data_IF_849832825816
#
_entry.id   IF_849832825816
#
_cell.length_a   1.000
_cell.length_b   1.000
_cell.length_c   1.000
_cell.angle_alpha   90.00
_cell.angle_beta   90.00
_cell.angle_gamma   90.00
#
_symmetry.space_group_name_H-M   'P 1'
#
loop_
_entity.id
_entity.type
_entity.pdbx_description
1 polymer ?
#
# COMPACT_ATOMS: atom_id res chain seq x y z
N UNK A 1 -7.17 19.55 -61.09
CA UNK A 1 -6.11 18.03 -60.87
C UNK A 1 -5.11 18.89 -60.18
N UNK A 2 -4.28 18.01 -59.63
CA UNK A 2 -3.56 19.06 -58.21
C UNK A 2 -2.69 18.09 -58.85
N UNK A 3 -1.65 18.96 -59.39
CA UNK A 3 -0.06 18.53 -59.23
C UNK A 3 0.73 18.49 -58.01
N UNK A 4 0.54 16.90 -57.73
CA UNK A 4 1.80 16.34 -56.15
C UNK A 4 3.25 16.86 -56.92
N UNK A 5 3.48 17.90 -56.17
CA UNK A 5 4.86 18.22 -55.99
C UNK A 5 5.53 17.70 -55.84
N UNK A 6 6.89 17.20 -55.33
CA UNK A 6 7.99 16.14 -55.27
C UNK A 6 7.87 16.39 -54.06
N UNK A 7 7.65 15.01 -52.97
CA UNK A 7 8.67 14.74 -51.61
C UNK A 7 10.00 14.51 -51.46
N UNK A 8 10.77 16.11 -51.07
CA UNK A 8 12.08 15.49 -50.42
C UNK A 8 12.46 14.38 -50.16
N UNK A 9 13.79 13.73 -50.71
CA UNK A 9 14.30 12.50 -50.28
C UNK A 9 13.82 11.13 -51.26
N UNK A 10 12.64 11.35 -51.73
CA UNK A 10 12.74 9.63 -52.52
C UNK A 10 13.54 9.80 -54.07
N UNK A 11 13.73 8.35 -53.99
CA UNK A 11 14.20 7.87 -55.80
C UNK A 11 12.97 8.28 -55.98
N UNK A 12 13.30 8.51 -57.62
CA UNK A 12 11.98 8.62 -58.47
C UNK A 12 12.66 8.08 -60.12
N UNK A 13 11.93 7.14 -61.01
CA UNK A 13 12.07 6.56 -61.79
C UNK A 13 11.45 6.83 -62.57
N UNK A 14 11.85 7.34 -64.37
CA UNK A 14 10.73 7.52 -65.24
C UNK A 14 9.50 6.87 -65.49
N UNK A 15 8.50 6.99 -66.15
CA UNK A 15 7.68 6.24 -66.51
C UNK A 15 8.03 5.25 -67.58
N UNK A 16 8.78 5.27 -68.33
CA UNK A 16 9.18 4.45 -69.34
C UNK A 16 10.43 3.33 -68.69
N UNK A 17 11.27 3.67 -67.52
CA UNK A 17 11.51 2.84 -67.24
C UNK A 17 10.86 2.27 -66.06
N UNK A 18 9.80 2.52 -65.57
CA UNK A 18 8.89 1.91 -64.56
C UNK A 18 7.97 1.24 -65.47
N UNK A 19 8.04 1.21 -66.67
CA UNK A 19 7.15 0.22 -67.34
C UNK A 19 8.03 -0.99 -68.09
N UNK A 20 9.29 -0.81 -68.07
CA UNK A 20 10.29 -1.78 -68.05
C UNK A 20 9.99 -2.71 -66.91
N UNK A 21 10.25 -2.34 -65.67
CA UNK A 21 10.79 -3.09 -64.31
C UNK A 21 9.03 -3.82 -64.49
N UNK A 22 7.76 -2.79 -64.49
CA UNK A 22 6.76 -3.65 -64.51
C UNK A 22 6.10 -4.56 -65.32
N UNK A 23 7.04 -4.31 -66.61
CA UNK A 23 6.61 -5.12 -67.75
C UNK A 23 5.49 -4.77 -68.41
N UNK A 24 4.78 -3.57 -68.62
CA UNK A 24 3.67 -2.84 -68.40
C UNK A 24 4.08 -1.91 -70.07
N UNK A 25 3.04 -1.48 -70.39
CA UNK A 25 2.85 -0.22 -71.64
C UNK A 25 3.26 0.82 -70.74
N UNK A 26 4.13 2.12 -71.14
CA UNK A 26 4.23 3.35 -70.67
C UNK A 26 2.54 3.76 -70.16
N UNK A 27 1.62 3.63 -71.95
CA UNK A 27 0.28 4.13 -71.25
C UNK A 27 -0.32 3.43 -70.13
N UNK A 28 -0.05 2.19 -69.92
CA UNK A 28 -0.54 1.98 -68.60
C UNK A 28 -0.08 2.51 -67.57
N UNK A 29 1.35 2.58 -67.57
CA UNK A 29 2.27 2.94 -66.01
C UNK A 29 1.34 4.44 -65.98
N UNK A 30 1.68 5.46 -66.83
CA UNK A 30 0.37 6.95 -66.94
C UNK A 30 -1.09 6.59 -66.51
N UNK A 31 -1.48 5.88 -66.86
CA UNK A 31 -3.58 5.72 -66.31
C UNK A 31 -3.19 5.19 -64.76
N UNK A 32 -1.74 4.36 -64.76
CA UNK A 32 -2.06 3.61 -62.47
C UNK A 32 -1.59 5.26 -62.02
N UNK A 33 -0.91 6.01 -62.61
CA UNK A 33 -0.45 6.94 -61.63
C UNK A 33 -1.62 8.14 -61.92
N UNK A 34 -2.64 8.17 -63.01
CA UNK A 34 -3.72 9.33 -63.25
C UNK A 34 -4.68 8.38 -62.22
N UNK A 35 -5.20 6.87 -62.33
CA UNK A 35 -5.89 6.72 -61.11
C UNK A 35 -5.36 5.98 -59.65
N UNK A 36 -4.07 6.08 -59.17
CA UNK A 36 -3.68 6.09 -57.91
C UNK A 36 -3.79 4.83 -57.84
N UNK A 37 -2.90 3.93 -58.69
CA UNK A 37 -2.87 2.43 -58.08
C UNK A 37 -1.36 2.52 -58.50
N UNK A 38 -0.40 3.53 -58.54
CA UNK A 38 0.90 3.66 -58.26
C UNK A 38 1.24 5.07 -57.95
N UNK A 39 1.34 5.47 -56.81
CA UNK A 39 2.31 6.89 -56.37
C UNK A 39 3.20 7.14 -57.54
N UNK A 40 2.71 8.48 -58.27
CA UNK A 40 3.78 8.97 -58.99
C UNK A 40 3.34 10.42 -59.31
N UNK A 41 4.63 10.91 -60.25
CA UNK A 41 3.68 12.47 -60.46
C UNK A 41 4.35 13.32 -61.67
N UNK A 42 3.62 14.21 -62.31
CA UNK A 42 3.87 14.87 -63.43
C UNK A 42 4.28 16.03 -63.28
N UNK A 43 5.67 15.85 -63.94
CA UNK A 43 6.50 17.18 -64.39
C UNK A 43 5.60 18.01 -65.79
N UNK A 44 5.39 18.93 -66.02
CA UNK A 44 5.88 19.51 -67.21
C UNK A 44 7.17 20.36 -67.28
N UNK A 45 7.67 20.17 -68.63
CA UNK A 45 9.09 20.97 -68.63
C UNK A 45 9.29 20.96 -70.36
N UNK A 46 8.87 22.52 -70.99
CA UNK A 46 9.20 23.02 -71.65
C UNK A 46 8.06 22.30 -72.93
N UNK A 47 7.02 22.65 -72.20
CA UNK A 47 5.36 22.33 -72.50
C UNK A 47 4.91 21.01 -72.94
N UNK A 48 6.13 20.12 -72.28
CA UNK A 48 5.89 18.27 -72.62
C UNK A 48 5.61 17.76 -71.38
N UNK A 49 4.91 16.96 -70.99
CA UNK A 49 4.51 16.34 -69.44
C UNK A 49 5.68 14.95 -69.59
N UNK A 50 5.83 14.77 -68.46
CA UNK A 50 7.14 13.80 -68.03
C UNK A 50 6.58 13.20 -67.17
N UNK A 51 6.64 11.91 -66.78
CA UNK A 51 5.47 11.05 -66.04
C UNK A 51 6.86 10.08 -65.32
N UNK A 52 6.71 10.46 -63.71
CA UNK A 52 7.54 9.57 -62.70
C UNK A 52 6.74 8.85 -62.21
N UNK A 53 7.86 7.75 -61.59
CA UNK A 53 6.85 7.00 -60.43
C UNK A 53 8.11 7.12 -58.90
N UNK A 54 8.06 6.87 -57.73
CA UNK A 54 8.57 6.54 -56.96
C UNK A 54 9.71 5.10 -57.05
N UNK A 55 10.22 4.85 -56.76
CA UNK A 55 10.78 3.28 -57.08
C UNK A 55 10.63 2.37 -56.07
N UNK A 56 10.31 3.08 -55.01
CA UNK A 56 9.90 1.57 -53.93
C UNK A 56 8.19 1.12 -53.96
N UNK A 57 8.00 1.78 -54.77
CA UNK A 57 6.37 0.93 -55.63
C UNK A 57 6.84 -0.25 -56.80
N UNK A 58 8.09 0.23 -56.93
CA UNK A 58 8.93 -0.58 -58.50
C UNK A 58 8.38 -2.00 -57.88
N UNK A 59 9.13 -2.29 -57.00
CA UNK A 59 9.88 -3.29 -56.06
C UNK A 59 9.17 -4.32 -55.43
N UNK A 60 7.47 -4.11 -55.85
CA UNK A 60 6.70 -4.52 -54.98
C UNK A 60 5.49 -5.48 -55.35
N UNK A 61 5.87 -6.37 -57.12
CA UNK A 61 5.68 -6.93 -57.56
C UNK A 61 6.22 -8.30 -57.66
N UNK A 62 5.83 -9.11 -57.07
CA UNK A 62 6.36 -10.91 -57.40
C UNK A 62 7.70 -10.66 -56.53
N UNK A 63 7.67 -10.98 -55.45
CA UNK A 63 8.51 -11.90 -54.50
C UNK A 63 7.78 -12.25 -53.07
N UNK A 64 7.58 -13.91 -54.02
CA UNK A 64 7.03 -14.88 -53.26
C UNK A 64 7.50 -14.91 -51.60
N UNK A 65 7.09 -14.81 -50.59
CA UNK A 65 7.41 -14.97 -49.40
C UNK A 65 8.24 -15.82 -49.29
N UNK A 66 9.30 -15.58 -49.49
CA UNK A 66 10.86 -16.17 -48.53
C UNK A 66 10.87 -16.48 -47.18
N UNK A 67 10.93 -17.54 -47.01
CA UNK A 67 11.09 -17.64 -45.56
C UNK A 67 12.08 -16.95 -44.33
N UNK A 68 11.19 -15.96 -44.52
CA UNK A 68 11.97 -15.18 -43.05
C UNK A 68 10.48 -14.67 -42.31
N UNK A 69 10.34 -15.32 -41.21
CA UNK A 69 9.39 -14.69 -40.48
C UNK A 69 8.81 -13.03 -40.60
N UNK A 70 7.54 -13.39 -40.60
CA UNK A 70 6.86 -11.99 -41.67
C UNK A 70 7.08 -10.99 -40.19
N UNK A 71 7.64 -9.42 -40.61
CA UNK A 71 7.22 -8.34 -39.72
C UNK A 71 5.93 -8.89 -38.80
N UNK A 72 5.14 -9.34 -39.20
CA UNK A 72 3.73 -8.92 -38.87
C UNK A 72 4.08 -10.55 -37.77
N UNK A 73 4.31 -11.72 -38.04
CA UNK A 73 4.81 -12.75 -37.11
C UNK A 73 5.54 -12.46 -36.01
N UNK A 74 6.54 -11.33 -36.36
CA UNK A 74 7.68 -10.91 -35.33
C UNK A 74 6.74 -10.06 -34.16
N UNK A 75 5.43 -9.09 -34.61
CA UNK A 75 5.06 -8.05 -34.29
C UNK A 75 3.54 -8.90 -33.36
N UNK A 76 3.01 -10.31 -34.14
CA UNK A 76 2.65 -11.22 -32.82
C UNK A 76 2.82 -12.17 -32.05
N UNK A 77 4.04 -12.26 -32.04
CA UNK A 77 4.95 -13.00 -31.01
C UNK A 77 4.83 -11.99 -29.92
N UNK A 78 5.54 -10.87 -30.32
CA UNK A 78 5.69 -9.59 -28.83
C UNK A 78 4.68 -9.01 -28.41
N UNK A 79 3.74 -9.16 -28.93
CA UNK A 79 1.97 -8.71 -29.02
C UNK A 79 1.65 -10.12 -27.31
N UNK A 80 1.99 -11.13 -28.07
CA UNK A 80 1.82 -12.30 -27.42
C UNK A 80 2.11 -12.57 -25.99
N UNK A 81 3.79 -12.14 -26.28
CA UNK A 81 4.85 -12.18 -24.98
C UNK A 81 4.41 -10.57 -23.87
N UNK A 82 3.73 -9.69 -24.53
CA UNK A 82 3.81 -8.70 -24.09
C UNK A 82 2.22 -8.88 -22.98
N UNK A 83 1.16 -9.76 -23.61
CA UNK A 83 0.12 -9.87 -23.18
C UNK A 83 0.17 -10.94 -21.57
N UNK A 84 1.19 -11.68 -22.09
CA UNK A 84 2.12 -12.87 -20.93
C UNK A 84 2.24 -12.22 -19.83
N UNK A 85 3.41 -10.99 -19.73
CA UNK A 85 3.87 -10.51 -19.27
C UNK A 85 3.13 -9.58 -18.79
N UNK A 86 2.23 -8.85 -19.45
CA UNK A 86 0.89 -7.77 -18.82
C UNK A 86 0.21 -8.88 -17.14
N UNK A 87 -0.19 -9.98 -17.92
CA UNK A 87 -0.75 -11.02 -17.00
C UNK A 87 -0.17 -11.16 -16.30
N UNK A 88 1.05 -11.86 -15.91
CA UNK A 88 1.77 -11.66 -14.66
C UNK A 88 2.25 -10.56 -13.61
N UNK A 89 2.02 -9.43 -14.63
CA UNK A 89 2.51 -8.49 -13.85
C UNK A 89 0.91 -7.82 -12.78
N UNK A 90 -0.07 -8.45 -13.01
CA UNK A 90 -1.29 -8.12 -12.76
C UNK A 90 -1.53 -9.39 -11.72
N UNK A 91 -0.83 -10.36 -11.32
CA UNK A 91 -1.23 -11.24 -10.09
C UNK A 91 0.00 -10.86 -9.63
N UNK A 92 0.90 -10.19 -10.08
CA UNK A 92 2.13 -9.92 -8.64
C UNK A 92 1.58 -8.45 -8.06
N UNK A 93 0.78 -7.68 -8.27
CA UNK A 93 -0.33 -6.52 -8.15
C UNK A 93 -1.08 -6.97 -7.25
N UNK A 94 -1.98 -8.13 -7.76
CA UNK A 94 -3.22 -8.91 -6.65
C UNK A 94 -2.25 -9.73 -5.72
N UNK A 95 -1.31 -10.42 -5.24
CA UNK A 95 -0.64 -11.14 -4.66
C UNK A 95 -0.07 -9.80 -3.78
N UNK A 96 0.29 -8.83 -4.20
CA UNK A 96 1.23 -7.51 -3.40
C UNK A 96 0.00 -7.05 -2.76
N UNK A 97 -1.16 -6.75 -3.36
CA UNK A 97 -2.45 -6.26 -2.31
C UNK A 97 -3.06 -6.99 -1.10
N UNK A 98 -2.91 -8.20 -1.52
CA UNK A 98 -3.12 -9.02 -0.87
C UNK A 98 -2.25 -9.57 0.73
N UNK A 99 -0.95 -9.69 0.32
CA UNK A 99 -0.14 -9.49 1.64
C UNK A 99 -0.08 -7.80 1.98
N UNK A 100 -0.21 -7.04 1.43
CA UNK A 100 -0.25 -5.40 2.48
C UNK A 100 -1.59 -5.24 3.52
N UNK A 101 -3.02 -6.23 2.40
CA UNK A 101 -3.58 -6.60 3.44
C UNK A 101 -3.53 -6.92 4.97
N UNK A 102 -3.48 -8.19 4.37
CA UNK A 102 -2.81 -9.40 5.73
C UNK A 102 -2.01 -8.71 6.84
N UNK A 103 -0.65 -7.83 6.21
CA UNK A 103 -0.31 -6.75 7.20
C UNK A 103 -0.45 -6.04 8.12
N UNK A 104 -1.93 -5.06 7.31
CA UNK A 104 -2.54 -4.02 7.68
C UNK A 104 -2.98 -4.45 8.98
N UNK A 105 -3.43 -5.57 8.35
CA UNK A 105 -4.74 -6.47 9.79
C UNK A 105 -4.00 -6.69 10.79
N UNK A 106 -3.06 -7.18 10.54
CA UNK A 106 -1.92 -7.87 11.74
C UNK A 106 -1.32 -6.66 12.39
N UNK A 107 -1.30 -5.80 12.04
CA UNK A 107 -0.94 -4.34 12.52
C UNK A 107 -1.72 -3.95 13.77
N UNK A 108 -3.22 -3.79 12.84
CA UNK A 108 -4.33 -3.55 14.11
C UNK A 108 -4.56 -4.71 14.75
N UNK A 109 -4.54 -5.81 14.74
CA UNK A 109 -4.59 -6.54 15.48
C UNK A 109 -3.51 -6.60 16.83
N UNK A 110 -2.27 -6.13 16.68
CA UNK A 110 -1.36 -6.48 17.43
C UNK A 110 -1.45 -4.75 18.51
N UNK A 111 -1.81 -3.67 17.51
CA UNK A 111 -2.36 -2.62 18.43
C UNK A 111 -3.49 -2.36 19.42
N UNK A 112 -4.79 -3.08 18.99
CA UNK A 112 -6.22 -3.57 19.99
C UNK A 112 -5.15 -4.63 20.88
N UNK A 113 -4.59 -5.18 21.03
CA UNK A 113 -4.06 -6.07 21.97
C UNK A 113 -3.08 -5.36 22.91
N UNK A 114 -2.65 -4.16 22.67
CA UNK A 114 -1.77 -3.53 23.38
C UNK A 114 -2.40 -2.56 24.31
N UNK A 115 -3.68 -2.41 23.50
CA UNK A 115 -4.44 -1.00 23.91
C UNK A 115 -5.26 -1.59 25.68
N UNK A 116 -5.71 -3.49 24.92
CA UNK A 116 -6.09 -4.32 26.21
C UNK A 116 -5.01 -4.38 26.96
N UNK A 117 -3.69 -4.49 27.21
CA UNK A 117 -2.70 -4.46 28.07
C UNK A 117 -2.81 -3.09 28.67
N UNK A 118 -2.75 -2.32 28.45
CA UNK A 118 -2.77 -0.47 28.98
C UNK A 118 -3.98 -0.96 29.55
N UNK A 119 -5.00 -1.26 29.08
CA UNK A 119 -6.65 -1.15 29.85
C UNK A 119 -6.64 -1.90 31.50
N UNK A 120 -5.93 -2.79 31.08
CA UNK A 120 -5.67 -4.49 31.97
C UNK A 120 -4.47 -3.29 32.84
N UNK A 121 -3.25 -3.19 32.53
CA UNK A 121 -2.38 -2.48 34.03
C UNK A 121 -2.81 -1.59 34.43
N UNK A 122 -3.88 -0.71 33.77
CA UNK A 122 -4.21 0.37 34.50
C UNK A 122 -5.63 0.16 35.60
N UNK A 123 -6.18 -1.35 35.16
CA UNK A 123 -7.05 -1.75 35.98
C UNK A 123 -6.56 -2.73 37.14
N UNK A 124 -4.98 -3.29 37.41
CA UNK A 124 -4.58 -3.83 37.85
C UNK A 124 -3.92 -2.51 38.77
N UNK A 125 -3.35 -1.70 38.31
CA UNK A 125 -3.32 -0.58 39.79
C UNK A 125 -4.32 -0.23 40.30
N UNK A 126 -5.48 0.43 39.93
CA UNK A 126 -6.51 0.48 40.94
C UNK A 126 -6.95 -0.60 41.86
N UNK A 127 -6.50 -1.46 41.34
CA UNK A 127 -7.07 -2.84 42.71
C UNK A 127 -6.38 -2.84 43.58
N UNK A 128 -5.29 -2.37 42.98
CA UNK A 128 -3.48 -2.32 44.16
C UNK A 128 -4.04 -1.19 45.20
N UNK A 129 -4.07 -0.35 44.56
CA UNK A 129 -4.68 1.02 45.23
C UNK A 129 -5.81 0.78 46.10
N UNK A 130 -6.81 0.15 45.90
CA UNK A 130 -8.13 -0.08 46.73
C UNK A 130 -7.92 -0.76 48.10
N UNK A 131 -6.71 -2.35 47.39
CA UNK A 131 -6.16 -2.97 48.90
C UNK A 131 -4.88 -1.69 49.51
N UNK A 132 -4.50 -1.30 49.05
CA UNK A 132 -3.62 -0.53 50.09
C UNK A 132 -4.93 0.43 50.78
N UNK A 133 -5.79 1.30 50.19
CA UNK A 133 -6.90 1.74 51.39
C UNK A 133 -7.55 0.54 52.25
N UNK A 134 -8.18 -0.54 51.60
CA UNK A 134 -8.38 -1.59 53.05
C UNK A 134 -7.76 -1.69 54.15
N UNK A 135 -6.14 -1.89 53.36
CA UNK A 135 -5.29 -2.84 54.81
C UNK A 135 -4.76 -1.09 55.61
N UNK A 136 -4.92 0.32 54.76
CA UNK A 136 -4.67 1.43 55.98
C UNK A 136 -6.04 1.60 56.66
N UNK A 137 -7.02 1.13 56.09
CA UNK A 137 -8.27 1.55 56.70
C UNK A 137 -8.64 0.32 58.10
N UNK A 138 -7.93 -1.06 57.91
CA UNK A 138 -7.43 -1.88 58.87
C UNK A 138 -7.06 -1.34 60.27
N UNK A 139 -5.87 -1.29 59.51
CA UNK A 139 -4.42 -0.79 60.72
C UNK A 139 -4.98 0.42 61.29
N UNK A 140 -5.90 1.24 60.84
CA UNK A 140 -6.67 2.53 61.92
C UNK A 140 -7.74 2.22 62.63
N UNK A 141 -8.27 1.04 62.22
CA UNK A 141 -9.14 0.78 63.27
C UNK A 141 -8.74 -0.16 64.34
N UNK A 142 -7.61 -1.46 64.16
CA UNK A 142 -6.88 -1.63 65.25
C UNK A 142 -6.22 -0.96 65.91
N UNK A 143 -5.59 0.26 65.58
CA UNK A 143 -5.10 1.41 66.34
C UNK A 143 -6.49 2.02 67.52
N UNK A 144 -7.21 2.16 66.82
CA UNK A 144 -8.02 2.93 67.82
C UNK A 144 -9.11 1.64 68.93
N UNK A 145 -8.61 0.37 68.48
CA UNK A 145 -9.16 -0.42 69.41
C UNK A 145 -7.95 -0.74 70.20
N UNK A 146 -7.08 -0.52 70.37
CA UNK A 146 -5.81 -0.30 71.59
C UNK A 146 -5.98 0.40 72.25
N UNK A 147 -6.10 1.71 71.25
CA UNK A 147 -6.56 2.89 72.38
C UNK A 147 -7.26 3.16 73.20
N UNK A 148 -8.41 1.82 72.88
CA UNK A 148 -9.49 2.33 73.38
C UNK A 148 -9.57 0.98 74.73
N UNK A 149 -8.86 0.34 74.67
CA UNK A 149 -8.52 -0.99 75.18
C UNK A 149 -7.04 -0.46 76.51
N UNK A 150 -6.28 0.35 76.38
CA UNK A 150 -5.72 1.03 77.10
C UNK A 150 -6.04 2.28 77.91
N UNK A 151 -6.95 3.07 77.52
CA UNK A 151 -8.06 3.77 78.29
C UNK A 151 -8.69 3.10 79.15
N UNK A 152 -9.67 1.47 78.93
CA UNK A 152 -10.62 1.04 79.99
C UNK A 152 -9.05 0.51 80.99
N UNK A 153 -7.93 -0.24 80.59
CA UNK A 153 -7.15 -0.51 81.56
C UNK A 153 -6.30 0.61 82.46
N UNK A 154 -6.24 1.81 82.37
CA UNK A 154 -6.43 2.93 82.53
C UNK A 154 -7.27 3.42 83.79
N UNK A 155 -8.37 3.51 83.33
CA UNK A 155 -9.54 4.08 83.93
C UNK A 155 -10.00 2.81 85.43
N UNK A 156 -9.62 1.39 84.98
CA UNK A 156 -9.53 -0.16 85.53
C UNK A 156 -8.46 0.52 86.98
N UNK A 157 -7.02 1.01 86.84
CA UNK A 157 -6.48 1.11 87.31
C UNK A 157 -6.62 2.38 88.20
N UNK A 158 -7.05 3.37 87.61
CA UNK A 158 -7.86 4.61 88.74
C UNK A 158 -8.54 4.28 89.97
N UNK A 159 -9.55 3.56 89.52
CA UNK A 159 -10.75 2.99 90.12
C UNK A 159 -10.47 2.02 91.06
N UNK A 160 -9.04 1.10 90.63
CA UNK A 160 -7.92 0.37 91.91
C UNK A 160 -7.89 1.13 93.02
N UNK A 161 -6.73 1.78 92.49
CA UNK A 161 -6.58 2.74 93.30
C UNK A 161 -7.09 3.86 94.13
N UNK A 162 -8.21 4.14 93.82
CA UNK A 162 -9.18 5.02 94.49
C UNK A 162 -9.98 4.04 95.59
N UNK A 163 -10.16 2.72 94.97
CA UNK A 163 -10.59 2.10 96.47
C UNK A 163 -9.51 1.07 97.29
N UNK A 164 -8.35 1.32 96.92
CA UNK A 164 -7.22 0.91 97.96
C UNK A 164 -7.12 2.00 98.72
N UNK A 165 -7.20 3.35 98.66
CA UNK A 165 -7.47 4.60 99.17
C UNK A 165 -8.86 4.26 100.40
N UNK A 166 -9.55 3.83 99.76
CA UNK A 166 -10.74 3.58 100.56
C UNK A 166 -10.68 2.62 101.45
N UNK A 167 -10.19 1.40 101.10
CA UNK A 167 -10.10 0.37 102.14
C UNK A 167 -8.89 0.54 102.64
N UNK A 168 -7.48 1.39 103.00
CA UNK A 168 -6.59 1.36 103.24
C UNK A 168 -7.17 2.36 104.56
N UNK A 169 -6.49 1.37 105.39
CA UNK A 169 -7.25 1.59 106.98
C UNK A 169 -6.34 3.00 107.44
N UNK A 170 -7.41 3.82 107.91
CA UNK A 170 -6.95 5.95 108.14
C UNK A 170 -6.17 5.44 109.04
N UNK A 171 -5.77 4.46 110.43
CA UNK A 171 -4.67 5.04 111.21
C UNK A 171 -4.77 2.82 111.47
N UNK A 172 -3.36 2.26 111.34
CA UNK A 172 -2.58 1.60 111.81
C UNK A 172 -2.38 1.84 113.27
N UNK A 173 -2.81 3.27 113.66
CA UNK A 173 -2.84 3.53 115.45
C UNK A 173 -4.10 2.89 115.91
N UNK A 174 -5.14 2.41 115.31
CA UNK A 174 -6.08 1.43 115.92
C UNK A 174 -6.45 0.06 115.73
N UNK A 175 -5.05 -0.67 115.75
CA UNK A 175 -4.86 -1.97 115.97
C UNK A 175 -4.21 -2.56 117.21
N UNK A 176 -3.57 -1.07 117.67
CA UNK A 176 -2.45 -1.37 118.95
C UNK A 176 -3.42 -0.95 120.67
N UNK A 177 -4.60 -1.15 120.03
CA UNK A 177 -5.63 -1.26 121.41
C UNK A 177 -6.21 -2.34 121.64
N UNK A 178 -6.05 -3.70 122.09
CA UNK A 178 -5.82 -4.54 123.10
C UNK A 178 -5.02 -4.67 123.74
#
# INVERSE_FOLDING_TARGET
>A
MSSKQRPPGRAIVSAAEAARILQRDVRTVRKMIQTNEIDGYEKQTNSRSHWYVYADQLSGSGVAPATGTSVEDQLRAENAQLRAELASAYEVIRLSQAAQAIATAAVQDYRQAAELDDVMAEGLRVAMEGVQQVVQASQSKAGRFKASADGFAQALEHERDALALLIAPDNIGDLDSR
#
